data_IF_447156034246
#
_entry.id   IF_447156034246
#
_cell.length_a   1.000
_cell.length_b   1.000
_cell.length_c   1.000
_cell.angle_alpha   90.00
_cell.angle_beta   90.00
_cell.angle_gamma   90.00
#
_symmetry.space_group_name_H-M   'P 1'
#
loop_
_entity.id
_entity.type
_entity.pdbx_description
1 polymer ?
#
# COMPACT_ATOMS: atom_id res chain seq x y z
N UNK A 1 19.51 -13.91 62.35
CA UNK A 1 18.22 -13.67 62.24
C UNK A 1 18.60 -12.53 61.11
N UNK A 2 17.75 -13.14 59.93
CA UNK A 2 18.10 -12.03 58.86
C UNK A 2 16.69 -11.14 58.47
N UNK A 3 17.46 -9.75 57.73
CA UNK A 3 16.15 -8.88 57.10
C UNK A 3 16.49 -9.28 55.55
N UNK A 4 15.49 -9.92 55.30
CA UNK A 4 15.29 -9.87 53.62
C UNK A 4 14.73 -8.49 53.24
N UNK A 5 16.43 -7.88 52.99
CA UNK A 5 16.41 -6.92 51.70
C UNK A 5 15.67 -6.80 50.55
N UNK A 6 14.65 -5.99 50.74
CA UNK A 6 13.49 -6.54 49.38
C UNK A 6 14.21 -6.56 47.91
N UNK A 7 13.87 -7.54 47.32
CA UNK A 7 13.91 -7.56 45.86
C UNK A 7 12.87 -6.14 45.26
N UNK A 8 13.31 -5.33 45.15
CA UNK A 8 13.02 -4.18 43.92
C UNK A 8 13.36 -4.16 42.99
N UNK A 9 12.52 -5.18 42.12
CA UNK A 9 12.30 -5.65 40.56
C UNK A 9 11.74 -4.26 39.72
N UNK A 10 12.84 -3.27 40.01
CA UNK A 10 12.16 -2.16 38.77
C UNK A 10 11.57 -2.56 37.35
N UNK A 11 10.17 -2.75 37.68
CA UNK A 11 9.61 -2.93 36.31
C UNK A 11 10.17 -2.04 34.94
N UNK A 12 10.69 -2.94 34.27
CA UNK A 12 11.83 -2.31 32.81
C UNK A 12 10.22 -1.87 32.35
N UNK A 13 9.26 -1.18 32.14
CA UNK A 13 8.09 -0.78 31.33
C UNK A 13 8.63 -1.14 30.03
N UNK A 14 8.23 -1.61 28.99
CA UNK A 14 8.06 -1.91 28.04
C UNK A 14 8.07 -0.41 27.50
N UNK A 15 9.06 0.04 27.17
CA UNK A 15 8.91 1.53 26.33
C UNK A 15 8.48 1.07 25.01
N UNK A 16 7.24 0.98 24.75
CA UNK A 16 6.67 1.19 23.35
C UNK A 16 7.30 2.71 23.22
N UNK A 17 7.90 2.88 22.24
CA UNK A 17 8.68 3.73 21.86
C UNK A 17 7.68 4.24 21.32
N UNK A 18 6.82 5.94 21.74
CA UNK A 18 5.89 6.45 20.82
C UNK A 18 6.39 6.74 19.29
N UNK A 19 5.41 5.88 18.18
CA UNK A 19 5.75 5.54 16.97
C UNK A 19 5.75 7.08 16.55
N UNK A 20 6.64 8.10 15.95
CA UNK A 20 6.01 9.18 15.67
C UNK A 20 5.54 9.04 14.65
N UNK A 21 4.19 9.70 14.48
CA UNK A 21 2.82 9.72 13.10
C UNK A 21 3.42 10.06 12.11
N UNK A 22 3.31 9.24 11.29
CA UNK A 22 4.14 9.54 9.76
C UNK A 22 2.66 10.33 9.55
N UNK A 23 3.18 11.69 8.78
CA UNK A 23 2.73 12.43 8.22
C UNK A 23 1.51 12.06 6.69
N UNK A 24 0.71 12.38 7.16
CA UNK A 24 -0.46 11.42 5.56
C UNK A 24 0.07 12.08 4.48
N UNK A 25 -0.30 11.42 3.40
CA UNK A 25 0.19 11.56 1.80
C UNK A 25 -0.41 12.52 1.53
N UNK A 26 0.00 13.67 0.97
CA UNK A 26 -1.15 14.88 0.41
C UNK A 26 -1.41 14.26 -0.64
N UNK A 27 -3.30 14.41 -0.69
CA UNK A 27 -3.74 14.14 -1.88
C UNK A 27 -3.48 14.78 -2.89
N UNK A 28 -3.11 13.82 -4.53
CA UNK A 28 -2.44 14.55 -5.73
C UNK A 28 -3.66 15.50 -5.77
N UNK A 29 -3.08 17.03 -5.98
CA UNK A 29 -3.86 18.01 -6.43
C UNK A 29 -4.19 17.74 -7.85
N UNK A 30 -5.84 18.28 -8.55
CA UNK A 30 -6.32 17.50 -9.43
C UNK A 30 -5.28 19.23 -10.73
N UNK A 31 -5.00 18.59 -11.68
CA UNK A 31 -4.31 19.82 -12.99
C UNK A 31 -5.84 19.92 -13.13
N UNK A 32 -5.59 21.38 -14.08
CA UNK A 32 -6.93 21.94 -14.83
C UNK A 32 -6.00 22.19 -16.08
N UNK A 33 -7.20 22.38 -17.19
CA UNK A 33 -6.99 22.79 -18.40
C UNK A 33 -7.16 24.53 -18.42
N UNK A 34 -6.57 25.28 -18.73
CA UNK A 34 -7.03 26.89 -19.40
C UNK A 34 -8.28 26.99 -19.32
N UNK A 35 -8.91 26.17 -19.65
CA UNK A 35 -10.33 26.49 -19.63
C UNK A 35 -11.19 25.69 -18.21
N UNK A 36 -9.96 25.70 -16.80
CA UNK A 36 -10.91 25.19 -16.07
C UNK A 36 -11.22 23.79 -15.95
N UNK A 37 -11.34 23.18 -16.83
CA UNK A 37 -12.06 21.96 -16.76
C UNK A 37 -10.71 20.60 -16.31
N UNK A 38 -11.35 20.20 -15.40
CA UNK A 38 -10.12 18.82 -14.84
C UNK A 38 -9.34 17.88 -16.17
N UNK A 39 -8.33 17.97 -15.82
CA UNK A 39 -7.53 17.43 -16.76
C UNK A 39 -6.98 16.06 -16.48
N UNK A 40 -7.60 15.18 -17.12
CA UNK A 40 -7.62 13.81 -16.50
C UNK A 40 -6.78 12.76 -18.00
N UNK A 41 -5.61 12.63 -17.55
CA UNK A 41 -4.02 12.01 -18.70
C UNK A 41 -4.77 10.67 -18.08
N UNK A 42 -5.37 10.29 -19.61
CA UNK A 42 -5.30 8.39 -19.47
C UNK A 42 -4.36 8.02 -20.69
N UNK A 43 -3.55 7.51 -20.13
CA UNK A 43 -2.45 6.83 -20.71
C UNK A 43 -3.47 5.45 -21.79
N UNK A 44 -3.46 5.70 -23.42
CA UNK A 44 -4.01 4.77 -23.82
C UNK A 44 -3.17 3.74 -24.15
N UNK A 45 -3.43 2.58 -23.32
CA UNK A 45 -2.59 1.30 -23.30
C UNK A 45 -3.53 0.19 -23.41
N UNK A 46 -3.40 -0.45 -24.15
CA UNK A 46 -4.38 -1.88 -24.67
C UNK A 46 -3.90 -3.01 -23.49
N UNK A 47 -5.02 -3.34 -23.05
CA UNK A 47 -5.97 -3.99 -21.75
C UNK A 47 -6.35 -5.78 -22.54
N UNK A 48 -5.55 -6.80 -21.57
CA UNK A 48 -6.00 -8.36 -21.87
C UNK A 48 -6.62 -8.60 -20.74
N UNK A 49 -7.78 -9.32 -20.59
CA UNK A 49 -8.97 -9.49 -19.64
C UNK A 49 -7.96 -11.30 -19.13
N UNK A 50 -7.72 -11.21 -17.62
CA UNK A 50 -7.45 -12.83 -17.58
C UNK A 50 -8.87 -13.52 -17.44
N UNK A 51 -8.18 -15.06 -18.00
CA UNK A 51 -9.61 -15.57 -18.75
C UNK A 51 -9.55 -16.93 -17.58
N UNK A 52 -8.73 -16.78 -16.90
CA UNK A 52 -8.51 -17.77 -15.37
C UNK A 52 -9.67 -17.76 -14.53
N UNK A 53 -10.37 -18.99 -15.18
CA UNK A 53 -11.26 -19.45 -13.96
C UNK A 53 -12.65 -18.58 -14.25
N UNK A 54 -12.59 -17.41 -15.06
CA UNK A 54 -13.72 -16.13 -14.45
C UNK A 54 -13.34 -15.29 -13.95
N UNK A 55 -11.93 -15.20 -14.24
CA UNK A 55 -11.03 -13.61 -12.73
C UNK A 55 -11.81 -12.40 -13.95
N UNK A 56 -11.48 -12.07 -15.03
CA UNK A 56 -12.23 -11.34 -15.49
C UNK A 56 -11.21 -9.82 -15.83
N UNK A 57 -10.16 -10.07 -14.55
CA UNK A 57 -9.34 -8.90 -14.04
C UNK A 57 -8.37 -8.16 -15.37
N UNK A 58 -9.06 -6.92 -15.40
CA UNK A 58 -8.09 -5.94 -17.24
C UNK A 58 -6.51 -6.24 -16.52
N UNK A 59 -5.59 -6.34 -17.47
CA UNK A 59 -4.19 -6.44 -17.04
C UNK A 59 -3.75 -5.50 -18.19
N UNK A 60 -2.46 -4.80 -18.19
CA UNK A 60 -2.13 -4.08 -19.39
C UNK A 60 -0.95 -4.92 -19.97
N UNK A 61 -0.89 -4.96 -20.78
CA UNK A 61 -0.43 -5.88 -22.21
C UNK A 61 1.56 -5.78 -21.89
N UNK A 62 1.80 -4.51 -21.02
CA UNK A 62 3.02 -4.41 -20.39
C UNK A 62 3.06 -5.05 -19.41
N UNK A 63 2.59 -5.64 -18.81
CA UNK A 63 2.31 -6.11 -17.07
C UNK A 63 2.30 -7.65 -17.46
N UNK A 64 1.75 -8.15 -18.65
CA UNK A 64 1.73 -9.54 -19.07
C UNK A 64 2.65 -9.83 -19.78
N UNK A 65 3.22 -8.77 -20.96
CA UNK A 65 4.35 -9.09 -21.27
C UNK A 65 5.66 -9.46 -20.42
N UNK A 66 5.84 -8.70 -19.18
CA UNK A 66 6.54 -8.07 -18.15
C UNK A 66 6.68 -10.45 -17.25
N UNK A 67 5.32 -10.79 -17.66
CA UNK A 67 4.91 -12.17 -16.86
C UNK A 67 5.03 -11.82 -15.19
N UNK A 68 4.21 -10.51 -15.04
CA UNK A 68 3.66 -10.26 -13.97
C UNK A 68 2.53 -11.02 -12.73
N UNK A 69 2.23 -11.18 -11.98
CA UNK A 69 1.17 -12.23 -11.75
C UNK A 69 -0.20 -11.07 -11.73
N UNK A 70 -1.30 -11.91 -12.03
CA UNK A 70 -2.25 -11.01 -12.07
C UNK A 70 -3.34 -10.64 -10.68
N UNK A 71 -3.40 -9.32 -11.01
CA UNK A 71 -4.05 -8.61 -9.84
C UNK A 71 -5.14 -8.98 -9.26
N UNK A 72 -5.89 -9.97 -9.82
CA UNK A 72 -7.42 -10.56 -9.45
C UNK A 72 -6.87 -12.31 -9.22
N UNK A 73 -6.59 -13.01 -9.88
CA UNK A 73 -6.28 -13.96 -9.39
C UNK A 73 -4.63 -14.79 -8.97
N UNK A 74 -3.96 -13.92 -8.95
CA UNK A 74 -2.63 -14.43 -8.72
C UNK A 74 -1.74 -14.71 -9.76
N UNK A 75 -2.18 -15.37 -10.55
CA UNK A 75 -1.64 -15.98 -11.84
C UNK A 75 -0.70 -14.86 -12.72
N UNK A 76 0.32 -15.93 -13.00
CA UNK A 76 0.95 -15.59 -14.06
C UNK A 76 0.39 -15.29 -15.57
#
# INVERSE_FOLDING_TARGET
>A
MTPLAGADRRTRGSRWRRRRPVPEPEPAQPVFTDDGLPLIVVTQTDFVACSYNGCGALRPLDEVAAGRPCSGCGRV
#
